data_IF_583504675388
#
_entry.id   IF_583504675388
#
_cell.length_a   1.000
_cell.length_b   1.000
_cell.length_c   1.000
_cell.angle_alpha   90.00
_cell.angle_beta   90.00
_cell.angle_gamma   90.00
#
_symmetry.space_group_name_H-M   'P 1'
#
loop_
_entity.id
_entity.type
_entity.pdbx_description
1 polymer ?
#
# COMPACT_ATOMS: atom_id res chain seq x y z
N UNK A 1 11.68 -17.14 2.26
CA UNK A 1 11.32 -18.73 1.71
C UNK A 1 9.83 -18.76 2.99
N UNK A 2 9.61 -18.83 4.15
CA UNK A 2 8.73 -19.12 4.32
C UNK A 2 7.31 -18.47 4.10
N UNK A 3 7.24 -16.99 4.08
CA UNK A 3 5.65 -16.50 3.59
C UNK A 3 4.95 -17.27 1.93
N UNK A 4 6.44 -17.38 1.53
CA UNK A 4 6.31 -17.64 -0.37
C UNK A 4 5.81 -19.38 -0.06
N UNK A 5 6.04 -20.21 0.62
CA UNK A 5 5.71 -21.58 1.25
C UNK A 5 3.93 -21.43 1.60
N UNK A 6 3.93 -20.35 2.43
CA UNK A 6 2.20 -19.96 3.05
C UNK A 6 1.25 -20.19 1.76
N UNK A 7 1.60 -19.80 0.86
CA UNK A 7 0.36 -19.39 -0.21
C UNK A 7 -0.20 -20.76 -0.93
N UNK A 8 -1.77 -20.68 -0.46
CA UNK A 8 -2.50 -21.76 -0.36
C UNK A 8 -2.95 -21.88 -2.55
N UNK A 9 -3.88 -22.39 -3.12
CA UNK A 9 -3.82 -22.34 -4.12
C UNK A 9 -4.89 -20.98 -4.90
N UNK A 10 -4.90 -20.90 -4.01
CA UNK A 10 -5.39 -18.76 -4.28
C UNK A 10 -4.57 -17.92 -4.37
N UNK A 11 -3.34 -18.31 -4.36
CA UNK A 11 -1.87 -17.49 -5.04
C UNK A 11 -1.51 -16.43 -3.80
N UNK A 12 -2.23 -16.03 -2.71
CA UNK A 12 -1.91 -15.18 -2.17
C UNK A 12 -1.09 -15.42 -0.66
N UNK A 13 0.06 -14.83 0.20
CA UNK A 13 0.55 -15.19 1.11
C UNK A 13 -0.40 -15.36 2.32
N UNK A 14 -0.19 -16.13 3.64
CA UNK A 14 -1.26 -16.17 4.27
C UNK A 14 -0.35 -15.05 5.62
N UNK A 15 -1.07 -14.19 5.87
CA UNK A 15 -0.93 -13.18 7.09
C UNK A 15 0.40 -13.56 8.53
N UNK A 16 0.08 -14.66 8.68
CA UNK A 16 1.24 -15.41 9.20
C UNK A 16 1.72 -16.52 8.71
N UNK A 17 3.13 -16.80 9.32
CA UNK A 17 3.17 -18.46 8.71
C UNK A 17 4.40 -18.94 9.58
N UNK A 18 5.23 -19.84 9.87
CA UNK A 18 3.95 -21.27 9.87
C UNK A 18 2.80 -21.02 11.17
N UNK A 19 1.38 -21.67 10.55
CA UNK A 19 0.62 -21.33 11.18
C UNK A 19 -0.81 -22.69 11.35
N UNK A 20 -1.28 -22.72 12.39
CA UNK A 20 -2.57 -23.97 11.96
C UNK A 20 -3.61 -22.91 11.36
N UNK A 21 -3.88 -21.29 11.81
CA UNK A 21 -4.94 -21.01 11.29
C UNK A 21 -4.99 -20.32 10.20
N UNK A 22 -5.99 -20.62 9.61
CA UNK A 22 -6.07 -19.71 7.76
C UNK A 22 -6.59 -18.46 8.33
N UNK A 23 -5.72 -17.65 7.59
CA UNK A 23 -6.14 -16.36 7.60
C UNK A 23 -4.86 -15.44 6.66
N UNK A 24 -6.06 -14.49 5.74
CA UNK A 24 -5.23 -14.11 5.18
C UNK A 24 -5.38 -12.18 5.25
N UNK A 25 -4.02 -11.82 4.81
CA UNK A 25 -4.52 -9.94 4.89
C UNK A 25 -3.87 -9.92 3.32
N UNK A 26 -4.48 -9.61 2.46
CA UNK A 26 -3.98 -9.40 0.79
C UNK A 26 -2.81 -8.01 1.31
N UNK A 27 -3.32 -7.00 2.30
CA UNK A 27 -2.11 -5.96 2.03
C UNK A 27 -0.62 -6.45 2.29
N UNK A 28 -0.27 -7.17 3.11
CA UNK A 28 0.73 -8.31 3.50
C UNK A 28 1.17 -8.86 2.15
N UNK A 29 0.66 -9.63 1.45
CA UNK A 29 1.09 -10.07 0.54
C UNK A 29 1.58 -9.11 -0.64
N UNK A 30 1.02 -7.88 -0.20
CA UNK A 30 1.86 -6.57 -1.23
C UNK A 30 3.10 -6.44 -0.51
N UNK A 31 3.28 -6.00 0.53
CA UNK A 31 4.44 -5.83 1.74
C UNK A 31 5.01 -6.51 1.40
N UNK A 32 4.77 -7.53 0.98
CA UNK A 32 5.87 -9.20 1.05
C UNK A 32 6.74 -9.05 -0.02
N UNK A 33 6.12 -8.76 -1.19
CA UNK A 33 6.54 -8.26 -2.52
C UNK A 33 7.65 -6.99 -2.45
N UNK A 34 7.52 -5.79 -1.75
CA UNK A 34 8.18 -4.67 -1.25
C UNK A 34 9.23 -5.24 -0.46
N UNK A 35 9.59 -6.54 0.28
CA UNK A 35 10.42 -7.22 0.97
C UNK A 35 10.94 -7.86 0.14
N UNK A 36 10.63 -8.07 -0.70
CA UNK A 36 11.55 -9.27 -1.54
C UNK A 36 12.46 -8.19 -2.37
N UNK A 37 12.11 -7.01 -2.83
CA UNK A 37 13.01 -6.00 -3.41
C UNK A 37 13.79 -4.96 -2.44
N UNK A 38 13.53 -4.87 -1.14
CA UNK A 38 14.49 -4.79 -0.51
C UNK A 38 15.51 -5.55 -0.32
N UNK A 39 14.97 -6.56 0.46
CA UNK A 39 15.88 -7.86 0.21
C UNK A 39 17.24 -7.38 -0.69
N UNK A 40 16.59 -8.10 -2.25
CA UNK A 40 17.50 -7.72 -3.41
C UNK A 40 18.62 -6.71 -3.47
N UNK A 41 17.55 -5.17 -3.01
CA UNK A 41 18.61 -3.74 -2.75
C UNK A 41 19.78 -4.17 -2.11
N UNK A 42 19.46 -5.01 -0.71
CA UNK A 42 20.32 -5.02 0.48
C UNK A 42 21.71 -6.19 0.31
N UNK A 43 21.05 -7.29 -0.39
CA UNK A 43 22.20 -8.58 0.13
C UNK A 43 22.60 -9.23 -2.28
N UNK A 44 23.81 -9.18 -1.97
CA UNK A 44 24.07 -10.21 -3.52
C UNK A 44 23.87 -10.86 -3.37
N UNK A 45 22.25 -11.45 -3.78
CA UNK A 45 21.62 -13.56 -3.61
C UNK A 45 20.67 -13.39 -4.03
N UNK A 46 20.59 -13.23 -5.75
CA UNK A 46 19.54 -13.31 -6.63
C UNK A 46 19.16 -14.43 -6.93
N UNK A 47 19.79 -15.56 -6.15
CA UNK A 47 19.35 -16.59 -6.15
C UNK A 47 18.16 -17.31 -5.29
N UNK A 48 17.54 -16.80 -4.05
CA UNK A 48 17.25 -15.97 -2.95
C UNK A 48 15.92 -15.33 -3.69
N UNK A 49 16.27 -14.85 -4.36
CA UNK A 49 15.17 -13.40 -5.73
C UNK A 49 14.67 -14.55 -6.18
N UNK A 50 15.38 -15.36 -6.90
CA UNK A 50 14.57 -16.15 -8.01
C UNK A 50 13.82 -16.79 -7.68
N UNK A 51 13.95 -17.91 -6.60
CA UNK A 51 13.27 -18.35 -5.81
C UNK A 51 12.07 -18.15 -5.35
N UNK A 52 11.91 -16.73 -5.22
CA UNK A 52 10.64 -15.87 -5.00
C UNK A 52 9.82 -15.75 -5.83
N UNK A 53 10.58 -15.58 -7.67
CA UNK A 53 9.75 -14.70 -7.87
C UNK A 53 8.24 -15.60 -8.61
N UNK A 54 8.28 -16.63 -8.46
CA UNK A 54 7.02 -17.36 -9.18
C UNK A 54 5.62 -17.10 -7.74
N UNK A 55 6.35 -16.90 -6.54
CA UNK A 55 4.84 -16.08 -5.73
C UNK A 55 4.84 -14.79 -5.90
N UNK A 56 5.70 -13.66 -5.89
CA UNK A 56 5.76 -12.17 -6.52
C UNK A 56 4.53 -12.47 -8.03
N UNK A 57 4.83 -13.21 -8.77
CA UNK A 57 4.29 -13.59 -10.05
C UNK A 57 2.40 -13.83 -9.79
N UNK A 58 2.65 -15.02 -8.76
CA UNK A 58 0.91 -15.25 -8.23
C UNK A 58 0.31 -14.10 -7.76
N UNK A 59 0.96 -13.25 -6.79
CA UNK A 59 0.33 -12.09 -5.87
C UNK A 59 -0.19 -11.02 -7.17
N UNK A 60 0.62 -10.53 -7.86
CA UNK A 60 0.59 -9.90 -8.88
C UNK A 60 -0.84 -10.06 -9.77
N UNK A 61 -0.57 -11.25 -10.30
CA UNK A 61 -1.85 -11.52 -11.15
C UNK A 61 -3.10 -11.88 -10.65
N UNK A 62 -3.11 -12.38 -9.32
CA UNK A 62 -4.36 -12.10 -8.29
C UNK A 62 -4.88 -10.85 -8.05
N UNK A 63 -4.04 -9.64 -7.27
CA UNK A 63 -4.54 -8.41 -7.40
C UNK A 63 -4.85 -7.36 -8.96
N UNK A 64 -4.40 -8.16 -9.59
CA UNK A 64 -4.95 -7.42 -11.40
C UNK A 64 -5.87 -7.91 -11.97
N UNK A 65 -6.72 -9.13 -11.34
CA UNK A 65 -7.48 -9.78 -11.43
C UNK A 65 -8.49 -9.06 -10.83
N UNK A 66 -8.37 -8.18 -9.48
CA UNK A 66 -9.34 -7.38 -8.77
C UNK A 66 -9.66 -5.76 -9.25
N UNK A 67 -9.02 -5.67 -10.00
CA UNK A 67 -9.26 -4.66 -10.56
C UNK A 67 -10.48 -4.36 -11.13
N UNK A 68 -11.22 -3.24 -10.94
CA UNK A 68 -12.46 -2.98 -11.51
C UNK A 68 -12.44 -2.33 -12.81
N UNK A 69 -12.91 -2.61 -13.73
CA UNK A 69 -12.52 -2.64 -15.35
C UNK A 69 -13.28 -1.34 -15.75
N UNK A 70 -14.22 -0.57 -14.54
CA UNK A 70 -15.15 0.01 -15.00
C UNK A 70 -14.57 1.66 -14.04
N UNK A 71 -13.36 1.56 -13.12
CA UNK A 71 -13.25 2.49 -12.24
C UNK A 71 -11.46 2.58 -12.54
N UNK A 72 -10.96 1.30 -12.84
CA UNK A 72 -9.97 1.52 -13.09
C UNK A 72 -8.82 1.21 -11.50
N UNK A 73 -9.92 0.99 -10.77
CA UNK A 73 -9.08 1.03 -9.16
C UNK A 73 -9.56 0.02 -8.85
N UNK A 74 -8.74 -0.59 -7.53
CA UNK A 74 -9.46 -1.75 -7.03
C UNK A 74 -10.44 -2.02 -6.76
N UNK A 75 -11.09 -3.04 -6.98
CA UNK A 75 -12.70 -3.69 -6.83
C UNK A 75 -12.54 -4.35 -5.47
N UNK A 76 -13.93 -4.35 -5.32
CA UNK A 76 -13.90 -5.63 -4.11
C UNK A 76 -13.06 -6.77 -3.52
N UNK A 77 -12.16 -6.55 -2.85
CA UNK A 77 -11.26 -7.92 -2.03
C UNK A 77 -11.46 -8.45 -1.41
N UNK A 78 -11.59 -10.04 -1.33
CA UNK A 78 -12.48 -10.83 -0.20
C UNK A 78 -11.10 -10.92 0.84
N UNK A 79 -10.81 -11.65 2.04
CA UNK A 79 -10.66 -11.25 3.32
C UNK A 79 -10.15 -10.26 3.62
N UNK A 80 -9.49 -10.12 4.49
CA UNK A 80 -8.99 -9.02 5.84
C UNK A 80 -8.13 -7.68 5.21
N UNK A 81 -8.87 -6.77 4.07
CA UNK A 81 -8.25 -5.78 3.57
C UNK A 81 -7.44 -4.66 4.81
N UNK A 82 -6.78 -4.94 5.76
CA UNK A 82 -6.00 -4.58 6.97
C UNK A 82 -5.15 -3.47 6.54
N UNK A 83 -5.21 -2.20 6.68
CA UNK A 83 -4.48 -1.18 6.74
C UNK A 83 -3.91 -0.59 8.03
N UNK A 84 -4.28 -0.10 9.22
CA UNK A 84 -4.00 0.46 9.90
C UNK A 84 -5.13 0.05 11.34
N UNK A 85 -4.74 0.45 12.21
CA UNK A 85 -5.66 0.74 13.63
C UNK A 85 -6.13 1.85 14.35
N UNK A 86 -6.23 2.72 12.81
CA UNK A 86 -6.89 3.98 12.89
C UNK A 86 -7.96 4.22 13.67
N UNK A 87 -8.60 4.97 14.96
CA UNK A 87 -9.73 5.14 15.86
C UNK A 87 -11.17 4.95 14.76
N UNK A 88 -11.14 5.48 13.86
CA UNK A 88 -12.26 5.53 12.70
C UNK A 88 -12.31 4.01 12.42
N UNK A 89 -11.69 3.15 12.06
CA UNK A 89 -11.36 2.31 11.13
C UNK A 89 -11.67 0.54 12.27
N UNK A 90 -12.57 0.79 12.83
CA UNK A 90 -12.82 0.42 13.93
C UNK A 90 -13.49 -1.41 14.34
N UNK A 91 -12.98 -2.39 15.18
CA UNK A 91 -13.44 -3.77 14.67
C UNK A 91 -15.08 -4.07 15.10
N UNK A 92 -15.42 -5.06 13.85
CA UNK A 92 -16.66 -5.37 14.19
C UNK A 92 -16.52 -6.93 14.32
N UNK A 93 -17.77 -7.03 15.48
CA UNK A 93 -18.01 -8.49 15.66
C UNK A 93 -18.90 -9.32 14.75
N UNK A 94 -19.96 -8.47 14.10
CA UNK A 94 -20.59 -8.85 12.81
C UNK A 94 -20.17 -9.26 11.56
N UNK A 95 -18.74 -8.49 11.42
CA UNK A 95 -17.81 -9.20 10.56
C UNK A 95 -16.57 -8.71 10.91
N UNK A 96 -16.08 -9.85 11.22
CA UNK A 96 -14.64 -9.80 12.38
C UNK A 96 -13.46 -9.32 12.21
N UNK A 97 -13.87 -8.11 11.31
CA UNK A 97 -12.33 -7.34 10.87
C UNK A 97 -12.42 -5.76 11.13
N UNK A 98 -11.28 -5.42 11.21
CA UNK A 98 -11.04 -3.93 11.47
C UNK A 98 -10.10 -3.05 10.61
N UNK A 99 -9.91 -2.32 11.13
CA UNK A 99 -8.56 -1.18 10.37
C UNK A 99 -8.75 -1.56 8.93
N UNK A 100 -9.75 -1.76 8.27
CA UNK A 100 -10.34 -1.98 6.97
C UNK A 100 -10.42 -0.61 6.51
N UNK A 101 -10.02 0.59 5.60
CA UNK A 101 -10.15 1.99 5.03
C UNK A 101 -11.71 1.77 4.66
N UNK A 102 -12.25 2.69 4.14
CA UNK A 102 -13.51 3.30 3.18
C UNK A 102 -13.28 2.34 1.55
N UNK A 103 -14.02 1.62 1.50
CA UNK A 103 -13.73 1.17 -0.39
C UNK A 103 -12.86 -0.30 0.14
N UNK A 104 -12.55 -0.49 1.21
CA UNK A 104 -11.36 -1.70 1.79
C UNK A 104 -12.20 -2.95 1.43
N UNK A 105 -13.85 -3.22 1.39
CA UNK A 105 -14.57 -4.54 1.30
C UNK A 105 -15.20 -4.50 -0.35
N UNK A 106 -15.95 -2.64 -0.15
CA UNK A 106 -16.85 -3.23 -1.40
C UNK A 106 -16.04 -1.98 -2.76
N UNK A 107 -15.11 -1.94 -2.81
CA UNK A 107 -13.88 -1.69 -3.79
C UNK A 107 -14.20 0.08 -3.69
N UNK A 108 -12.86 0.28 -4.68
CA UNK A 108 -12.99 1.80 -4.83
C UNK A 108 -12.03 2.47 -3.66
N UNK A 109 -11.27 1.69 -3.21
CA UNK A 109 -10.45 2.50 -1.89
C UNK A 109 -8.81 3.10 -2.81
N UNK A 110 -9.36 4.14 -2.31
CA UNK A 110 -8.00 4.54 -2.85
C UNK A 110 -6.10 4.53 -2.15
N UNK A 111 -6.13 4.13 -0.57
CA UNK A 111 -5.22 3.46 0.02
C UNK A 111 -5.14 2.14 -0.25
N UNK A 112 -5.74 1.45 -0.62
CA UNK A 112 -5.75 0.10 -0.80
C UNK A 112 -5.10 -0.19 -2.73
N UNK A 113 -5.48 0.85 -3.16
CA UNK A 113 -5.14 0.77 -5.05
C UNK A 113 -3.80 1.23 -4.82
N UNK A 114 -3.62 2.54 -4.15
CA UNK A 114 -2.48 3.03 -3.94
C UNK A 114 -1.14 2.03 -3.51
N UNK A 115 -1.31 1.70 -2.34
CA UNK A 115 -0.52 0.30 -1.98
C UNK A 115 -0.26 -0.43 -2.99
N UNK A 116 -1.37 -0.60 -3.87
CA UNK A 116 -0.99 -1.76 -4.86
C UNK A 116 -0.34 -1.32 -5.84
N UNK A 117 -0.03 0.38 -6.21
CA UNK A 117 0.57 1.05 -7.50
C UNK A 117 1.87 1.37 -6.79
N UNK A 118 2.12 1.41 -5.38
CA UNK A 118 3.57 1.68 -4.68
C UNK A 118 4.05 -0.01 -5.14
N UNK A 119 3.47 -0.87 -4.91
CA UNK A 119 3.77 -2.48 -5.04
C UNK A 119 4.33 -2.94 -6.41
N UNK A 120 3.54 -1.90 -7.11
CA UNK A 120 4.11 -2.69 -8.72
C UNK A 120 5.31 -1.99 -9.52
N UNK A 121 5.55 -0.67 -8.47
CA UNK A 121 6.87 0.06 -8.86
C UNK A 121 8.13 -1.14 -8.26
N UNK A 122 8.01 -1.42 -6.90
CA UNK A 122 9.04 -2.44 -7.24
C UNK A 122 9.04 -3.97 -7.68
N UNK A 123 7.63 -4.25 -7.92
CA UNK A 123 7.69 -5.29 -8.53
C UNK A 123 7.63 -5.28 -9.98
N UNK A 124 7.92 -4.06 -11.09
CA UNK A 124 8.04 -4.33 -12.08
C UNK A 124 9.75 -4.35 -12.22
N UNK A 125 10.77 -3.10 -11.30
CA UNK A 125 12.23 -3.31 -11.04
C UNK A 125 12.70 -5.08 -11.08
N UNK A 126 11.91 -5.76 -10.08
CA UNK A 126 12.10 -6.98 -10.04
C UNK A 126 12.39 -8.20 -11.09
N UNK A 127 11.00 -8.05 -12.08
CA UNK A 127 10.65 -8.56 -13.50
C UNK A 127 11.79 -8.17 -14.55
N UNK A 128 11.93 -6.93 -14.47
CA UNK A 128 12.69 -6.43 -15.01
C UNK A 128 14.31 -6.85 -15.10
N UNK A 129 14.98 -6.80 -13.53
CA UNK A 129 16.40 -7.24 -14.00
C UNK A 129 16.48 -8.98 -13.64
N UNK A 130 15.47 -9.91 -13.38
CA UNK A 130 15.41 -11.36 -13.47
C UNK A 130 14.90 -12.10 -14.85
N UNK A 131 14.70 -10.71 -15.85
CA UNK A 131 14.51 -11.62 -17.45
C UNK A 131 12.85 -11.44 -17.85
N UNK A 132 12.09 -10.74 -17.03
CA UNK A 132 10.37 -10.88 -17.77
C UNK A 132 10.18 -9.37 -17.90
N UNK A 133 11.09 -8.91 -19.12
CA UNK A 133 10.39 -7.53 -19.20
C UNK A 133 8.99 -7.37 -20.09
N UNK A 134 8.16 -8.02 -20.60
CA UNK A 134 7.19 -7.96 -21.27
C UNK A 134 6.34 -8.15 -19.67
N UNK A 135 6.25 -9.28 -19.12
CA UNK A 135 5.33 -8.71 -17.38
C UNK A 135 5.40 -7.72 -16.88
N UNK A 136 6.99 -7.04 -16.75
CA UNK A 136 7.55 -6.13 -16.03
C UNK A 136 6.49 -4.98 -17.06
N UNK A 137 6.04 -4.71 -18.07
CA UNK A 137 5.38 -3.84 -19.02
C UNK A 137 4.28 -3.75 -18.84
N UNK A 138 3.63 -5.46 -18.69
CA UNK A 138 1.65 -5.23 -18.15
C UNK A 138 1.69 -4.66 -17.11
N UNK A 139 2.63 -5.04 -16.01
CA UNK A 139 2.03 -4.52 -14.45
C UNK A 139 2.42 -2.96 -14.70
N UNK A 140 3.41 -2.71 -15.15
CA UNK A 140 3.69 -1.03 -15.64
C UNK A 140 2.58 -0.06 -15.99
N UNK A 141 2.33 -0.24 -17.03
CA UNK A 141 0.82 -0.03 -17.81
C UNK A 141 -0.45 -0.05 -16.76
N UNK A 142 -0.14 -0.98 -15.50
CA UNK A 142 -1.39 -1.35 -15.00
C UNK A 142 -1.06 -0.38 -13.74
N UNK A 143 -0.01 -0.34 -13.18
CA UNK A 143 0.56 1.18 -12.01
C UNK A 143 0.07 2.33 -12.69
N UNK A 144 0.09 2.69 -13.67
CA UNK A 144 -0.01 3.86 -14.36
C UNK A 144 -1.12 3.88 -14.71
N UNK A 145 -2.19 2.91 -14.88
CA UNK A 145 -3.52 2.98 -14.85
C UNK A 145 -4.53 3.04 -13.30
N UNK A 146 -3.81 2.66 -12.64
CA UNK A 146 -4.06 2.77 -11.07
C UNK A 146 -3.86 3.72 -10.46
N UNK A 147 -2.81 4.57 -11.09
CA UNK A 147 -2.20 6.19 -10.25
C UNK A 147 -3.21 7.28 -10.91
N UNK A 148 -3.40 7.04 -11.93
CA UNK A 148 -4.33 8.26 -13.12
C UNK A 148 -5.82 7.94 -12.63
N UNK A 149 -6.22 6.91 -12.52
CA UNK A 149 -7.73 6.79 -12.01
C UNK A 149 -7.98 7.01 -10.58
N UNK A 150 -7.27 6.72 -9.66
CA UNK A 150 -6.83 7.05 -8.32
C UNK A 150 -7.09 8.56 -8.11
N UNK A 151 -5.83 9.33 -8.72
CA UNK A 151 -6.23 11.07 -8.83
C UNK A 151 -7.62 11.20 -9.86
N UNK A 152 -7.82 10.49 -10.99
CA UNK A 152 -9.28 11.27 -11.35
C UNK A 152 -10.13 12.04 -10.33
N UNK A 153 -10.97 10.22 -9.73
CA UNK A 153 -11.82 9.93 -8.41
C UNK A 153 -11.64 10.65 -7.48
N UNK A 154 -10.35 10.77 -6.86
CA UNK A 154 -10.33 10.62 -5.71
C UNK A 154 -9.42 12.28 -5.09
N UNK A 155 -9.20 12.83 -5.66
CA UNK A 155 -8.35 14.23 -5.40
C UNK A 155 -9.37 15.11 -5.81
N UNK A 156 -9.37 16.08 -4.56
CA UNK A 156 -10.01 16.90 -4.43
C UNK A 156 -9.24 18.03 -4.13
N UNK A 157 -9.57 19.33 -5.61
CA UNK A 157 -8.82 20.43 -5.66
C UNK A 157 -9.32 21.43 -4.26
N UNK A 158 -10.09 21.14 -4.03
CA UNK A 158 -10.36 22.09 -2.94
C UNK A 158 -9.40 22.15 -1.78
N UNK A 159 -9.34 20.85 -1.37
CA UNK A 159 -9.51 20.38 0.28
C UNK A 159 -7.65 20.46 0.09
N UNK A 160 -6.85 20.16 -1.79
CA UNK A 160 -5.61 19.71 -1.91
C UNK A 160 -5.41 18.35 -1.19
N UNK A 161 -6.51 17.40 -1.77
CA UNK A 161 -5.94 16.03 -0.23
C UNK A 161 -6.57 15.05 -1.39
N UNK A 162 -6.15 13.81 -1.21
CA UNK A 162 -6.80 12.65 -1.81
C UNK A 162 -7.82 11.95 -0.31
N UNK A 163 -8.79 11.69 -0.88
CA UNK A 163 -10.17 10.95 -0.24
C UNK A 163 -9.57 9.78 -0.07
N UNK A 164 -10.27 8.81 0.48
CA UNK A 164 -9.96 7.51 0.86
C UNK A 164 -10.69 6.48 0.16
N UNK A 165 -12.00 7.27 -0.59
CA UNK A 165 -12.62 6.33 -1.61
C UNK A 165 -12.74 7.14 -2.94
N UNK A 166 -13.74 6.55 -3.36
CA UNK A 166 -14.24 7.19 -5.17
C UNK A 166 -15.26 7.89 -4.51
N UNK A 167 -16.00 7.60 -3.08
CA UNK A 167 -17.14 8.20 -3.25
C UNK A 167 -16.45 9.70 -2.23
N UNK A 168 -16.01 9.63 -2.02
CA UNK A 168 -14.91 10.87 -1.64
C UNK A 168 -15.64 11.28 0.25
N UNK A 169 -15.59 9.90 1.04
CA UNK A 169 -16.26 9.47 2.52
C UNK A 169 -15.56 10.42 3.37
N UNK A 170 -14.26 10.38 3.27
CA UNK A 170 -13.47 10.53 4.55
C UNK A 170 -12.25 10.80 3.84
N UNK A 171 -11.34 11.35 4.34
CA UNK A 171 -9.55 12.01 4.32
C UNK A 171 -8.70 11.52 5.46
N UNK A 172 -7.61 10.60 5.25
CA UNK A 172 -6.63 9.97 6.15
C UNK A 172 -5.42 10.84 5.75
N UNK A 173 -4.57 10.49 6.21
CA UNK A 173 -2.84 10.25 6.16
C UNK A 173 -2.38 9.50 5.21
N UNK A 174 -3.11 8.36 5.31
CA UNK A 174 -3.07 7.14 4.61
C UNK A 174 -2.99 7.02 3.24
N UNK A 175 -3.93 7.68 2.79
CA UNK A 175 -4.31 7.39 0.75
C UNK A 175 -3.08 8.90 0.47
N UNK A 176 -3.22 9.70 1.64
CA UNK A 176 -2.08 10.54 0.68
C UNK A 176 -1.17 10.29 0.88
N UNK A 177 -0.12 9.45 2.26
CA UNK A 177 0.80 9.11 2.45
C UNK A 177 1.22 8.01 0.68
N UNK A 178 0.33 6.95 0.69
CA UNK A 178 0.46 6.71 -0.81
C UNK A 178 0.34 7.12 -2.38
N UNK A 179 -0.47 8.32 -2.04
CA UNK A 179 -0.27 9.31 -3.39
C UNK A 179 0.72 9.52 -3.47
N UNK A 180 1.64 10.15 -2.27
CA UNK A 180 3.21 10.37 -2.32
C UNK A 180 4.13 9.39 -3.04
N UNK A 181 3.98 8.77 -1.88
CA UNK A 181 5.08 6.96 -2.44
C UNK A 181 4.95 6.68 -3.86
N UNK A 182 3.37 6.71 -4.27
CA UNK A 182 2.75 5.60 -5.81
C UNK A 182 3.54 6.90 -6.67
N UNK A 183 3.82 8.21 -6.26
CA UNK A 183 3.64 9.39 -7.31
C UNK A 183 2.58 9.74 -8.11
N UNK A 184 1.39 9.46 -7.62
CA UNK A 184 -0.24 9.32 -7.88
C UNK A 184 -0.18 11.35 -7.72
N UNK A 185 0.20 11.38 -6.63
CA UNK A 185 0.25 13.07 -6.41
C UNK A 185 1.81 13.66 -7.07
N UNK A 186 1.44 15.00 -8.17
CA UNK A 186 2.39 15.24 -8.59
C UNK A 186 3.58 15.88 -7.61
N UNK A 187 4.82 15.73 -8.35
CA UNK A 187 5.95 16.18 -7.70
C UNK A 187 5.94 17.50 -6.63
N UNK A 188 5.56 18.24 -7.38
CA UNK A 188 4.92 20.12 -7.28
C UNK A 188 4.40 20.00 -6.29
N UNK A 189 3.19 19.38 -5.48
CA UNK A 189 2.29 18.65 -4.61
C UNK A 189 2.80 18.53 -3.78
N UNK A 190 3.61 17.38 -3.49
CA UNK A 190 3.66 16.55 -2.80
C UNK A 190 3.98 17.07 -1.36
N UNK A 191 5.14 18.32 -1.62
CA UNK A 191 5.32 18.88 -0.18
C UNK A 191 4.63 19.47 0.61
N UNK A 192 3.40 20.55 -0.27
CA UNK A 192 2.75 21.32 0.55
C UNK A 192 1.51 20.05 0.97
N UNK A 193 1.09 18.91 -0.11
CA UNK A 193 0.22 18.20 0.46
C UNK A 193 1.02 17.40 2.14
N UNK A 194 1.77 16.93 2.15
CA UNK A 194 2.81 16.51 3.54
C UNK A 194 2.51 17.41 4.13
N UNK A 195 3.23 18.96 4.35
CA UNK A 195 3.05 19.88 5.67
C UNK A 195 1.33 19.04 6.04
N UNK A 196 0.47 19.56 4.94
CA UNK A 196 -1.07 19.18 5.64
C UNK A 196 -0.82 18.00 6.31
N UNK A 197 -0.15 16.80 6.31
CA UNK A 197 -0.61 15.80 6.70
C UNK A 197 -0.43 15.58 8.29
N UNK A 198 0.83 16.50 8.18
CA UNK A 198 1.46 16.56 9.75
C UNK A 198 0.48 18.05 10.78
N UNK A 199 0.12 18.76 10.29
CA UNK A 199 -0.95 19.77 10.92
C UNK A 199 -2.32 19.91 10.95
N UNK A 200 -2.65 18.79 10.01
CA UNK A 200 -4.42 18.74 9.58
C UNK A 200 -4.65 17.46 10.90
N UNK A 201 -5.50 17.90 12.48
CA UNK A 201 -6.23 16.88 13.08
C UNK A 201 -7.12 16.46 12.70
N UNK A 202 -8.19 17.39 11.14
CA UNK A 202 -9.21 16.63 11.12
C UNK A 202 -8.93 15.33 9.77
N UNK A 203 -7.74 14.89 9.83
CA UNK A 203 -7.76 13.82 8.80
C UNK A 203 -7.46 12.77 10.03
N UNK A 204 -7.78 11.33 8.93
CA UNK A 204 -7.30 10.12 10.20
C UNK A 204 -6.15 9.83 10.09
N UNK A 205 -5.43 10.05 11.09
CA UNK A 205 -4.40 9.78 11.61
C UNK A 205 -3.66 8.24 11.58
N UNK A 206 -2.34 7.96 10.69
CA UNK A 206 -1.84 6.51 11.03
C UNK A 206 -1.09 6.96 12.17
N UNK A 207 -1.13 5.64 12.90
CA UNK A 207 -1.03 4.49 14.17
C UNK A 207 0.55 4.50 13.86
N UNK A 208 1.47 3.71 15.06
CA UNK A 208 2.39 3.61 15.22
C UNK A 208 3.39 2.72 14.12
N UNK A 209 2.73 1.75 13.61
CA UNK A 209 2.74 0.61 12.41
C UNK A 209 2.83 1.27 10.97
N UNK A 210 1.94 2.15 10.88
CA UNK A 210 1.78 2.97 9.44
C UNK A 210 2.92 4.21 9.49
N UNK A 211 3.14 4.80 10.31
CA UNK A 211 3.99 6.13 10.29
C UNK A 211 5.18 5.80 9.98
N UNK A 212 5.84 4.65 9.58
CA UNK A 212 7.03 3.58 8.72
C UNK A 212 6.93 4.60 7.03
N UNK A 213 5.36 4.47 6.82
CA UNK A 213 5.62 5.24 5.27
C UNK A 213 5.20 6.66 5.57
N UNK A 214 5.00 7.05 6.31
CA UNK A 214 4.57 8.67 6.79
C UNK A 214 6.34 9.09 6.69
N UNK A 215 7.17 8.49 7.26
CA UNK A 215 8.69 8.97 7.04
C UNK A 215 9.46 8.27 5.84
N UNK A 216 8.48 7.50 5.12
CA UNK A 216 9.25 7.05 3.36
C UNK A 216 8.78 8.49 2.93
N UNK A 217 7.51 9.02 2.91
CA UNK A 217 6.51 9.79 2.39
C UNK A 217 7.77 11.06 2.80
N UNK A 218 7.84 11.36 4.17
CA UNK A 218 8.82 12.62 4.38
C UNK A 218 9.97 12.99 3.88
N UNK A 219 10.94 11.54 3.52
CA UNK A 219 12.10 11.23 3.24
C UNK A 219 12.35 12.06 1.48
N UNK A 220 10.79 11.40 1.06
CA UNK A 220 10.64 11.42 -0.32
C UNK A 220 10.04 13.05 -0.87
N UNK A 221 9.40 13.57 0.02
CA UNK A 221 9.09 15.37 -0.19
C UNK A 221 10.49 16.15 0.25
N UNK A 222 11.69 15.67 0.48
CA UNK A 222 13.09 16.38 0.87
C UNK A 222 12.36 16.94 2.11
N UNK A 223 12.42 16.24 3.79
CA UNK A 223 11.73 16.79 4.63
C UNK A 223 12.19 16.04 5.92
N UNK A 224 13.33 15.23 5.52
CA UNK A 224 14.17 14.02 6.23
C UNK A 224 14.45 15.26 7.49
N UNK A 225 15.14 16.24 7.74
CA UNK A 225 15.67 17.24 8.50
C UNK A 225 14.28 16.57 9.95
N UNK A 226 13.34 16.67 9.64
CA UNK A 226 11.73 16.58 10.60
C UNK A 226 11.70 15.84 11.05
N UNK A 227 12.79 14.13 10.65
CA UNK A 227 12.45 13.01 11.62
C UNK A 227 12.40 13.05 12.61
N UNK A 228 13.47 13.97 13.33
CA UNK A 228 13.85 13.30 15.08
C UNK A 228 12.62 14.13 15.37
N UNK A 229 12.20 15.15 15.11
CA UNK A 229 10.72 15.73 15.33
C UNK A 229 9.38 14.66 16.00
N UNK A 230 9.45 14.21 14.26
CA UNK A 230 8.09 13.61 14.18
C UNK A 230 8.23 12.14 15.04
N UNK A 231 8.95 11.44 15.88
CA UNK A 231 9.55 10.83 16.92
C UNK A 231 8.79 11.15 18.06
N UNK A 232 8.50 12.37 18.11
CA UNK A 232 7.61 12.32 19.59
C UNK A 232 6.80 11.34 20.17
N UNK A 233 6.20 10.79 19.52
CA UNK A 233 5.11 9.24 19.97
C UNK A 233 5.91 8.37 20.59
N UNK A 234 7.05 8.01 20.08
CA UNK A 234 7.90 7.37 20.86
C UNK A 234 8.79 7.37 21.90
N UNK A 235 9.23 9.03 22.22
CA UNK A 235 9.64 9.49 23.38
C UNK A 235 8.25 9.71 24.64
N UNK A 236 7.24 10.14 23.65
CA UNK A 236 6.50 9.92 24.60
C UNK A 236 5.60 8.49 25.15
N UNK A 237 6.04 7.58 24.81
CA UNK A 237 5.75 5.56 25.44
C UNK A 237 7.30 5.45 26.61
N UNK A 238 8.30 6.07 26.40
CA UNK A 238 9.26 6.24 27.24
C UNK A 238 9.42 7.03 28.35
N UNK A 239 8.53 7.93 28.79
CA UNK A 239 8.64 9.05 29.42
C UNK A 239 8.05 8.69 30.48
#
# INVERSE_FOLDING_TARGET
>A
RCFNWSRPSEGITASRYPSRVAQYIPPFSMYWINMVHDYWMHRDDDAFVRENLPGVKSILEWFAAKVDPKTGMLGAVPHWNFVDWAPQWQWSNARPLGGVPPGGITGGSATLTLQLAYTLTDAVELLEAFGEPELAAKYNTLYQSLIRNTWTYCWDENRQLLSDDINRTSYSQHANIMGILSGTVPQEKQQALFKKLDTDPALIQATFYYRFYLFRALKKVGLAERYTEMLKPWDDMIA
#
